data_IF_233292169052
#
_entry.id   IF_233292169052
#
_cell.length_a   1.000
_cell.length_b   1.000
_cell.length_c   1.000
_cell.angle_alpha   90.00
_cell.angle_beta   90.00
_cell.angle_gamma   90.00
#
_symmetry.space_group_name_H-M   'P 1'
#
loop_
_entity.id
_entity.type
_entity.pdbx_description
1 polymer ?
#
# COMPACT_ATOMS: atom_id res chain seq x y z
N UNK A 1 -32.24 20.51 -0.66
CA UNK A 1 -31.24 21.11 -1.56
C UNK A 1 -29.70 20.47 -1.44
N UNK A 2 -29.47 19.38 -2.45
CA UNK A 2 -28.60 18.56 -2.36
C UNK A 2 -27.19 19.46 -2.32
N UNK A 3 -26.29 18.60 -0.89
CA UNK A 3 -24.90 19.06 -0.79
C UNK A 3 -24.25 19.11 -2.06
N UNK A 4 -23.38 19.76 -2.84
CA UNK A 4 -22.35 19.69 -3.78
C UNK A 4 -21.11 18.52 -2.75
N UNK A 5 -21.73 17.13 -2.72
CA UNK A 5 -20.26 16.08 -2.01
C UNK A 5 -19.08 15.87 -2.98
N UNK A 6 -19.27 16.30 -4.09
CA UNK A 6 -18.15 16.51 -4.85
C UNK A 6 -17.46 17.73 -4.49
N UNK A 7 -17.52 18.84 -4.16
CA UNK A 7 -17.03 20.02 -3.73
C UNK A 7 -16.67 19.42 -2.15
N UNK A 8 -17.25 18.93 -1.30
CA UNK A 8 -17.15 18.70 0.17
C UNK A 8 -15.86 17.45 -0.43
N UNK A 9 -15.96 16.27 -1.02
CA UNK A 9 -15.08 15.31 -1.17
C UNK A 9 -13.54 16.19 -1.66
N UNK A 10 -13.20 17.41 -2.50
CA UNK A 10 -12.33 17.95 -2.98
C UNK A 10 -11.87 18.72 -1.63
N UNK A 11 -12.66 19.25 -0.69
CA UNK A 11 -12.25 20.43 0.07
C UNK A 11 -11.57 19.21 1.63
N UNK A 12 -12.10 18.15 1.52
CA UNK A 12 -11.45 17.24 2.34
C UNK A 12 -10.23 16.51 2.33
N UNK A 13 -10.14 16.56 0.53
CA UNK A 13 -8.85 15.70 0.07
C UNK A 13 -7.53 16.59 0.17
N UNK A 14 -8.09 17.88 0.13
CA UNK A 14 -7.04 19.26 0.65
C UNK A 14 -6.27 19.32 1.56
N UNK A 15 -7.37 18.58 2.68
CA UNK A 15 -7.11 18.67 4.12
C UNK A 15 -6.51 17.28 4.76
N UNK A 16 -5.92 16.16 4.18
CA UNK A 16 -5.82 15.13 4.11
C UNK A 16 -6.70 13.78 5.17
N UNK A 17 -8.05 14.36 4.73
CA UNK A 17 -8.71 13.82 5.22
C UNK A 17 -9.84 12.66 4.25
N UNK A 18 -8.81 11.79 4.26
CA UNK A 18 -9.09 11.29 2.77
C UNK A 18 -10.08 10.14 2.70
N UNK A 19 -10.35 9.41 3.79
CA UNK A 19 -11.55 8.54 4.35
C UNK A 19 -13.10 9.23 3.95
N UNK A 20 -13.01 10.60 4.78
CA UNK A 20 -14.14 11.86 4.56
C UNK A 20 -14.44 11.91 3.01
N UNK A 21 -12.95 12.40 2.22
CA UNK A 21 -13.20 12.58 1.05
C UNK A 21 -13.89 11.15 0.41
N UNK A 22 -13.04 10.25 0.34
CA UNK A 22 -13.62 9.11 -0.30
C UNK A 22 -15.26 8.98 0.17
N UNK A 23 -15.95 8.81 1.21
CA UNK A 23 -17.08 8.99 1.50
C UNK A 23 -17.85 9.89 0.59
N UNK A 24 -17.72 10.97 0.41
CA UNK A 24 -18.49 12.27 -0.54
C UNK A 24 -18.24 11.66 -1.66
N UNK A 25 -17.37 11.54 -2.41
CA UNK A 25 -16.78 11.11 -3.52
C UNK A 25 -17.75 9.70 -4.24
N UNK A 26 -17.55 8.96 -3.33
CA UNK A 26 -18.58 7.86 -3.48
C UNK A 26 -20.02 8.31 -3.41
N UNK A 27 -20.68 9.00 -2.51
CA UNK A 27 -21.81 9.70 -2.64
C UNK A 27 -22.23 9.76 -4.10
N UNK A 28 -21.21 11.14 -4.26
CA UNK A 28 -21.40 11.87 -5.58
C UNK A 28 -21.78 10.84 -6.86
N UNK A 29 -21.24 9.57 -6.79
CA UNK A 29 -21.09 8.93 -8.01
C UNK A 29 -22.13 8.44 -7.79
N UNK A 30 -23.12 7.98 -6.81
CA UNK A 30 -24.40 7.50 -6.17
C UNK A 30 -25.41 8.38 -6.99
N UNK A 31 -24.88 9.73 -6.39
CA UNK A 31 -26.42 10.62 -6.93
C UNK A 31 -26.04 10.62 -8.68
N UNK A 32 -24.47 10.87 -9.33
CA UNK A 32 -24.39 11.31 -10.49
C UNK A 32 -23.50 9.75 -11.04
N UNK A 33 -23.81 8.99 -11.56
CA UNK A 33 -22.87 7.59 -12.33
C UNK A 33 -21.67 8.18 -13.22
N UNK A 34 -22.31 9.21 -13.98
CA UNK A 34 -21.37 10.04 -15.14
C UNK A 34 -20.62 10.85 -14.54
N UNK A 35 -20.07 11.23 -13.12
CA UNK A 35 -19.63 12.47 -12.56
C UNK A 35 -17.74 11.96 -12.50
N UNK A 36 -17.15 12.44 -13.28
CA UNK A 36 -15.98 12.01 -14.07
C UNK A 36 -15.03 12.23 -12.82
N UNK A 37 -14.90 13.56 -12.49
CA UNK A 37 -14.43 14.17 -11.53
C UNK A 37 -14.25 13.09 -9.60
N UNK A 38 -15.44 12.69 -9.65
CA UNK A 38 -16.04 12.03 -8.27
C UNK A 38 -15.30 10.58 -8.47
N UNK A 39 -15.58 10.09 -9.46
CA UNK A 39 -14.44 8.94 -9.65
C UNK A 39 -12.88 8.46 -9.82
N UNK A 40 -12.35 9.96 -10.17
CA UNK A 40 -10.62 10.18 -9.90
C UNK A 40 -10.73 9.97 -8.54
N UNK A 41 -11.20 11.62 -8.03
CA UNK A 41 -11.51 12.20 -6.57
C UNK A 41 -10.93 10.36 -5.46
N UNK A 42 -12.23 9.63 -5.89
CA UNK A 42 -12.56 8.12 -5.57
C UNK A 42 -11.07 7.22 -5.19
N UNK A 43 -10.75 7.11 -6.28
CA UNK A 43 -9.25 6.47 -6.73
C UNK A 43 -8.42 6.97 -5.97
N UNK A 44 -8.30 8.24 -6.34
CA UNK A 44 -7.07 8.80 -5.21
C UNK A 44 -7.08 9.18 -4.03
N UNK A 45 -8.21 9.05 -3.43
CA UNK A 45 -8.41 8.99 -1.83
C UNK A 45 -8.32 7.47 -1.14
N UNK A 46 -8.42 6.42 -1.94
CA UNK A 46 -8.56 5.31 -1.86
C UNK A 46 -6.87 4.63 -1.85
N UNK A 47 -5.95 5.27 -3.00
CA UNK A 47 -4.51 4.83 -2.81
C UNK A 47 -4.10 6.02 -2.40
N UNK A 48 -4.10 7.47 -1.33
CA UNK A 48 -3.57 7.82 -0.49
C UNK A 48 -3.54 7.05 0.69
N UNK A 49 -4.55 6.44 0.95
CA UNK A 49 -5.03 5.42 2.42
C UNK A 49 -4.12 4.06 1.93
N UNK A 50 -3.79 3.65 0.84
CA UNK A 50 -2.90 2.41 0.53
C UNK A 50 -4.15 1.33 0.55
N UNK A 51 -5.17 1.61 0.48
CA UNK A 51 -5.97 0.45 -0.11
C UNK A 51 -6.40 0.44 -1.36
N UNK A 52 -5.71 -0.63 -2.07
CA UNK A 52 -5.28 -0.95 -3.04
C UNK A 52 -5.70 -1.84 -4.24
N UNK A 53 -6.75 -3.21 -2.70
CA UNK A 53 -7.93 -3.72 -3.04
C UNK A 53 -8.87 -3.15 -3.98
N UNK A 54 -9.57 -1.91 -2.53
CA UNK A 54 -10.56 -0.58 -3.02
C UNK A 54 -10.12 -0.07 -4.33
N UNK A 55 -8.82 0.29 -4.55
CA UNK A 55 -8.33 1.72 -5.76
C UNK A 55 -8.85 0.63 -7.04
N UNK A 56 -8.16 -0.43 -6.95
CA UNK A 56 -8.83 -2.02 -8.12
C UNK A 56 -9.82 -2.08 -8.64
N UNK A 57 -11.05 -1.89 -7.37
CA UNK A 57 -12.26 -2.59 -7.56
C UNK A 57 -12.82 -1.19 -8.16
N UNK A 58 -12.59 -0.37 -7.63
CA UNK A 58 -13.17 1.17 -8.13
C UNK A 58 -12.66 1.68 -9.73
N UNK A 59 -11.42 1.07 -9.80
CA UNK A 59 -10.56 1.34 -10.97
C UNK A 59 -11.19 0.34 -12.24
N UNK A 60 -11.90 -0.49 -11.72
CA UNK A 60 -12.53 -1.76 -12.44
C UNK A 60 -14.09 -1.07 -13.21
N UNK A 61 -14.70 -0.59 -11.74
CA UNK A 61 -16.06 -0.45 -11.98
C UNK A 61 -15.99 0.89 -12.96
N UNK A 62 -15.33 1.93 -12.74
CA UNK A 62 -14.77 2.83 -13.67
C UNK A 62 -14.40 2.46 -15.08
N UNK A 63 -14.04 1.96 -15.44
CA UNK A 63 -13.74 1.02 -16.76
C UNK A 63 -14.93 0.74 -17.46
N UNK A 64 -15.67 0.37 -16.57
CA UNK A 64 -16.86 -0.70 -17.11
C UNK A 64 -18.41 0.25 -17.45
N UNK A 65 -18.03 1.45 -16.68
CA UNK A 65 -19.34 2.74 -16.97
C UNK A 65 -19.00 3.52 -18.53
N UNK A 66 -19.56 2.70 -19.76
CA UNK A 66 -19.26 3.51 -20.88
C UNK A 66 -19.22 4.97 -21.19
N UNK A 67 -20.02 5.59 -20.27
CA UNK A 67 -20.26 6.93 -20.42
C UNK A 67 -19.40 7.76 -19.85
N UNK A 68 -18.43 7.28 -19.25
CA UNK A 68 -17.41 8.11 -18.70
C UNK A 68 -16.53 8.97 -19.90
N UNK A 69 -16.33 10.10 -19.58
CA UNK A 69 -15.06 10.55 -20.37
C UNK A 69 -13.67 9.83 -20.13
N UNK A 70 -12.99 9.80 -20.87
CA UNK A 70 -11.66 9.33 -20.70
C UNK A 70 -10.82 10.43 -19.88
N UNK A 71 -9.93 10.03 -18.69
CA UNK A 71 -9.52 10.63 -17.87
C UNK A 71 -8.46 10.17 -17.74
N UNK A 72 -6.92 11.11 -18.28
CA UNK A 72 -5.62 10.82 -18.59
C UNK A 72 -4.70 10.06 -17.13
N UNK A 73 -5.68 11.31 -15.78
CA UNK A 73 -4.56 10.73 -14.42
C UNK A 73 -5.05 9.40 -14.21
N UNK A 74 -6.29 8.65 -14.81
CA UNK A 74 -6.79 7.46 -14.31
C UNK A 74 -5.91 6.26 -14.90
N UNK A 75 -5.43 6.68 -15.91
CA UNK A 75 -3.51 5.76 -16.80
C UNK A 75 -2.40 4.95 -15.51
N UNK A 76 -2.50 6.17 -15.28
CA UNK A 76 -0.78 5.68 -13.82
C UNK A 76 -1.30 5.18 -12.75
N UNK A 77 -2.66 5.13 -12.58
CA UNK A 77 -3.30 4.56 -11.61
C UNK A 77 -3.67 3.16 -11.81
N UNK A 78 -4.26 2.97 -12.88
CA UNK A 78 -4.52 1.72 -13.86
C UNK A 78 -3.04 0.39 -14.15
N UNK A 79 -2.10 0.73 -14.17
CA UNK A 79 -0.80 0.66 -14.86
C UNK A 79 -0.14 0.10 -13.61
N UNK A 80 -0.73 1.09 -12.57
CA UNK A 80 0.31 0.39 -11.30
C UNK A 80 -0.78 -0.29 -10.47
N UNK A 81 -1.84 -0.49 -10.56
CA UNK A 81 -3.15 -1.18 -9.88
C UNK A 81 -3.15 -2.81 -10.23
N UNK A 82 -2.91 -2.88 -12.06
CA UNK A 82 -3.09 -3.84 -12.64
C UNK A 82 -1.49 -4.42 -13.15
N UNK A 83 -0.38 -3.88 -12.25
CA UNK A 83 0.35 -4.02 -13.02
C UNK A 83 0.93 -6.03 -12.88
N UNK A 84 0.43 -6.42 -12.04
CA UNK A 84 0.42 -7.81 -11.50
C UNK A 84 -0.92 -8.42 -12.49
N UNK A 85 -1.74 -8.40 -12.99
CA UNK A 85 -3.12 -8.85 -13.93
C UNK A 85 -3.06 -8.40 -15.16
N UNK A 86 -2.00 -8.40 -15.92
CA UNK A 86 -2.21 -8.42 -17.39
C UNK A 86 -3.48 -8.84 -18.10
N UNK A 87 -4.63 -9.46 -17.85
CA UNK A 87 -5.60 -9.83 -18.12
C UNK A 87 -6.60 -8.22 -17.86
N UNK A 88 -6.53 -7.98 -16.27
CA UNK A 88 -7.65 -6.98 -16.18
C UNK A 88 -7.16 -5.56 -16.93
N UNK A 89 -6.08 -5.47 -16.84
CA UNK A 89 -5.13 -4.38 -17.74
C UNK A 89 -5.35 -4.69 -18.79
N UNK A 90 -5.51 -5.22 -19.94
CA UNK A 90 -5.92 -5.40 -21.12
C UNK A 90 -7.62 -4.71 -21.08
N UNK A 91 -8.19 -5.23 -20.46
CA UNK A 91 -9.60 -5.15 -20.43
C UNK A 91 -9.67 -3.78 -20.30
N UNK A 92 -8.65 -3.07 -19.09
CA UNK A 92 -9.09 -1.67 -18.87
C UNK A 92 -8.66 -0.62 -19.42
N UNK A 93 -7.28 -1.04 -20.32
CA UNK A 93 -6.86 -0.50 -21.48
C UNK A 93 -7.62 -0.37 -22.98
N UNK A 94 -8.38 -1.74 -23.30
CA UNK A 94 -9.25 -1.56 -24.17
C UNK A 94 -10.80 -0.37 -23.81
N UNK A 95 -10.99 -0.85 -22.78
CA UNK A 95 -12.48 0.13 -22.46
C UNK A 95 -12.35 1.91 -22.69
N UNK A 96 -10.78 2.25 -22.74
CA UNK A 96 -10.38 3.63 -22.40
C UNK A 96 -9.80 3.59 -24.36
N UNK A 97 -9.64 2.87 -25.02
CA UNK A 97 -9.60 3.45 -26.02
C UNK A 97 -10.66 3.57 -26.91
N UNK A 98 -12.13 2.94 -26.61
CA UNK A 98 -12.96 3.81 -26.95
C UNK A 98 -14.08 4.69 -26.52
N UNK A 99 -13.02 5.43 -25.42
CA UNK A 99 -13.72 6.56 -24.84
C UNK A 99 -13.76 7.98 -25.47
N UNK A 100 -15.11 8.96 -25.17
CA UNK A 100 -15.32 9.66 -25.73
C UNK A 100 -14.18 10.67 -25.04
N UNK A 101 -13.85 11.20 -25.59
CA UNK A 101 -11.95 12.44 -24.84
C UNK A 101 -10.60 11.94 -25.25
N UNK A 102 -10.74 10.64 -25.78
CA UNK A 102 -9.34 10.04 -25.90
C UNK A 102 -8.89 10.65 -27.31
N UNK A 103 -7.19 10.75 -27.84
CA UNK A 103 -7.00 11.61 -29.28
C UNK A 103 -6.75 10.30 -30.23
N UNK A 104 -7.00 9.81 -31.15
CA UNK A 104 -6.31 9.25 -32.25
C UNK A 104 -5.32 8.30 -31.71
N UNK A 105 -3.87 9.35 -31.80
CA UNK A 105 -3.24 9.08 -30.94
C UNK A 105 -3.07 8.00 -29.61
N UNK A 106 -3.86 7.95 -28.77
CA UNK A 106 -3.92 7.42 -27.45
C UNK A 106 -4.67 6.02 -27.41
N UNK A 107 -6.02 6.13 -28.54
CA UNK A 107 -6.66 5.26 -29.10
C UNK A 107 -6.00 3.91 -29.51
N UNK A 108 -4.51 4.11 -30.58
CA UNK A 108 -3.66 3.32 -30.93
C UNK A 108 -2.82 2.68 -30.16
N UNK A 109 -2.24 3.58 -29.32
CA UNK A 109 -1.79 3.31 -28.48
C UNK A 109 -1.68 2.33 -27.31
N UNK A 110 -3.26 2.08 -27.18
CA UNK A 110 -4.14 1.66 -26.03
C UNK A 110 -3.87 0.68 -26.85
N UNK A 111 -4.24 0.10 -27.93
CA UNK A 111 -5.42 -0.95 -28.93
C UNK A 111 -3.92 -1.87 -28.76
N UNK A 112 -2.60 -1.67 -29.25
CA UNK A 112 -1.24 -1.97 -29.52
C UNK A 112 -0.89 -2.47 -27.91
N UNK A 113 -0.74 -1.97 -26.86
CA UNK A 113 -0.83 -2.35 -25.28
C UNK A 113 -2.05 -3.14 -24.70
N UNK A 114 -3.22 -2.75 -25.47
CA UNK A 114 -4.17 -4.18 -25.01
C UNK A 114 -3.58 -5.75 -25.40
N UNK A 115 -3.28 -5.71 -26.92
CA UNK A 115 -2.79 -6.74 -27.76
C UNK A 115 -1.38 -7.71 -27.25
N UNK A 116 -0.57 -6.48 -26.78
CA UNK A 116 0.54 -7.14 -25.78
C UNK A 116 0.47 -7.80 -24.55
N UNK A 117 -0.52 -6.92 -23.97
CA UNK A 117 -0.62 -7.62 -22.87
C UNK A 117 -1.63 -9.21 -22.57
N UNK A 118 -2.64 -8.81 -23.60
CA UNK A 118 -3.69 -10.40 -24.19
C UNK A 118 -2.31 -11.31 -24.21
N UNK A 119 -1.18 -11.20 -25.18
CA UNK A 119 -0.46 -12.32 -25.57
C UNK A 119 0.19 -12.30 -24.57
N UNK A 120 0.99 -11.63 -23.58
CA UNK A 120 1.12 -12.05 -22.02
C UNK A 120 0.29 -12.67 -21.32
N UNK A 121 -0.35 -12.61 -21.25
CA UNK A 121 -1.46 -13.43 -20.62
C UNK A 121 -2.03 -14.93 -21.02
N UNK A 122 -2.00 -14.89 -22.48
CA UNK A 122 -2.05 -16.33 -23.31
C UNK A 122 -1.23 -17.12 -22.82
N UNK A 123 0.07 -16.47 -22.95
CA UNK A 123 1.45 -17.22 -22.34
C UNK A 123 1.38 -17.67 -21.40
N UNK A 124 0.77 -16.83 -20.19
CA UNK A 124 0.55 -17.41 -19.37
C UNK A 124 -0.12 -18.45 -18.65
N UNK A 125 -1.37 -18.28 -19.48
CA UNK A 125 -2.58 -19.72 -19.65
C UNK A 125 -2.31 -20.98 -19.77
N UNK A 126 -1.06 -20.76 -21.13
CA UNK A 126 -1.19 -21.72 -21.39
C UNK A 126 0.15 -22.61 -20.96
N UNK A 127 0.88 -21.92 -19.71
CA UNK A 127 2.04 -22.43 -19.27
C UNK A 127 1.39 -22.93 -17.72
N UNK A 128 0.15 -21.97 -16.77
CA UNK A 128 -0.01 -22.43 -15.81
C UNK A 128 -1.75 -22.82 -15.77
N UNK A 129 -2.29 -22.51 -16.57
CA UNK A 129 -3.92 -23.28 -16.28
C UNK A 129 -4.48 -21.23 -15.58
N UNK A 130 -5.92 -21.07 -16.43
CA UNK A 130 -6.90 -20.55 -15.89
C UNK A 130 -7.19 -20.44 -14.18
N UNK A 131 -7.30 -21.67 -13.71
CA UNK A 131 -7.53 -21.82 -12.20
C UNK A 131 -6.04 -21.32 -11.26
N UNK A 132 -4.87 -21.58 -11.52
CA UNK A 132 -3.97 -21.19 -10.97
C UNK A 132 -3.58 -20.02 -11.81
N UNK A 133 -4.18 -19.02 -12.61
CA UNK A 133 -4.06 -18.07 -12.18
C UNK A 133 -4.68 -16.85 -11.77
N UNK A 134 -6.19 -17.51 -11.73
CA UNK A 134 -7.16 -16.66 -10.57
C UNK A 134 -6.45 -16.91 -9.12
N UNK A 135 -6.23 -18.26 -8.61
CA UNK A 135 -5.65 -18.13 -7.48
C UNK A 135 -4.77 -17.56 -6.75
N UNK A 136 -4.18 -16.77 -8.19
CA UNK A 136 -2.94 -15.86 -7.55
C UNK A 136 -3.09 -13.95 -7.72
N UNK A 137 -4.33 -14.34 -8.62
CA UNK A 137 -5.45 -13.19 -8.01
C UNK A 137 -5.17 -12.01 -9.90
N UNK A 138 -5.33 -12.77 -10.91
CA UNK A 138 -5.15 -12.40 -12.37
C UNK A 138 -6.41 -12.64 -12.59
N UNK A 139 -7.42 -11.75 -12.04
CA UNK A 139 -8.90 -12.11 -12.16
C UNK A 139 -8.73 -11.00 -13.60
N UNK A 140 -10.00 -10.84 -13.94
CA UNK A 140 -11.22 -9.89 -14.96
C UNK A 140 -11.07 -8.90 -14.41
N UNK A 141 -11.59 -7.84 -15.19
CA UNK A 141 -12.13 -6.49 -14.88
C UNK A 141 -13.58 -6.57 -14.24
N UNK A 142 -13.94 -7.25 -14.42
CA UNK A 142 -15.46 -7.70 -13.77
C UNK A 142 -15.58 -8.18 -12.75
N UNK A 143 -14.79 -9.11 -12.44
CA UNK A 143 -14.52 -10.01 -11.53
C UNK A 143 -14.05 -8.98 -10.02
N UNK A 144 -12.76 -7.91 -10.49
CA UNK A 144 -12.56 -6.90 -9.55
C UNK A 144 -13.84 -6.10 -9.38
N UNK A 145 -14.63 -5.63 -10.32
CA UNK A 145 -15.51 -4.48 -10.34
C UNK A 145 -16.84 -5.50 -9.69
N UNK A 146 -16.86 -6.95 -9.00
CA UNK A 146 -18.02 -7.51 -8.07
C UNK A 146 -17.53 -7.63 -6.89
N UNK A 147 -16.20 -7.13 -6.53
CA UNK A 147 -15.74 -7.22 -5.21
C UNK A 147 -16.80 -6.09 -4.77
N UNK A 148 -16.84 -7.02 -3.21
CA UNK A 148 -17.64 -5.81 -2.35
C UNK A 148 -16.63 -5.00 -1.54
N UNK A 149 -16.60 -3.41 -1.32
CA UNK A 149 -15.89 -2.82 -0.63
C UNK A 149 -16.63 -2.15 0.67
N UNK A 150 -15.64 -1.38 1.75
CA UNK A 150 -16.54 -0.84 2.93
C UNK A 150 -17.40 0.53 2.40
N UNK A 151 -17.43 0.63 1.69
CA UNK A 151 -17.84 1.67 1.12
C UNK A 151 -19.62 1.30 0.21
N UNK A 152 -19.51 -0.03 -0.31
CA UNK A 152 -20.70 -0.58 -0.64
C UNK A 152 -21.88 -0.87 0.45
N UNK A 153 -21.58 -0.21 1.84
CA UNK A 153 -22.46 -0.74 3.05
C UNK A 153 -23.46 0.56 2.77
N UNK A 154 -23.25 1.09 1.91
CA UNK A 154 -23.70 2.72 2.23
C UNK A 154 -24.94 2.48 1.05
N UNK A 155 -24.89 1.43 -0.01
CA UNK A 155 -25.93 1.21 -0.84
C UNK A 155 -27.36 0.25 -0.04
N UNK A 156 -26.71 -0.19 0.64
CA UNK A 156 -28.05 -1.72 1.38
C UNK A 156 -28.40 -1.41 2.48
N UNK A 157 -27.66 -0.93 3.40
CA UNK A 157 -28.01 -0.45 5.12
C UNK A 157 -28.28 0.60 5.40
N UNK A 158 -29.07 0.66 6.44
CA UNK A 158 -28.94 1.93 7.60
C UNK A 158 -27.80 2.53 7.93
N UNK A 159 -27.51 3.79 8.12
CA UNK A 159 -26.48 3.92 8.95
C UNK A 159 -26.34 3.59 10.21
N UNK A 160 -27.47 3.51 10.93
CA UNK A 160 -27.53 2.72 12.47
C UNK A 160 -26.94 1.30 12.24
N UNK A 161 -27.69 0.23 11.26
CA UNK A 161 -26.80 -0.85 11.10
C UNK A 161 -25.57 -0.59 10.74
N UNK A 162 -24.88 0.07 9.46
CA UNK A 162 -23.63 0.05 9.71
C UNK A 162 -22.76 0.31 11.22
N UNK A 163 -23.49 1.78 12.16
CA UNK A 163 -23.07 1.20 13.44
C UNK A 163 -22.97 -0.39 14.13
N UNK A 164 -23.70 -0.60 14.03
CA UNK A 164 -24.49 -2.08 14.85
C UNK A 164 -23.24 -3.12 14.40
N UNK A 165 -23.15 -2.93 13.13
CA UNK A 165 -22.68 -4.06 12.60
C UNK A 165 -20.51 -3.59 12.98
N UNK A 166 -20.82 -2.26 12.91
CA UNK A 166 -18.90 -2.15 13.13
C UNK A 166 -18.60 -2.48 14.30
N UNK A 167 -19.83 -2.18 15.49
CA UNK A 167 -19.69 -2.89 16.76
C UNK A 167 -19.59 -4.21 16.91
N UNK A 168 -19.88 -5.33 16.29
CA UNK A 168 -19.57 -6.27 16.45
C UNK A 168 -18.20 -6.65 15.46
N UNK A 169 -17.83 -6.18 14.90
CA UNK A 169 -16.51 -6.27 14.14
C UNK A 169 -15.62 -5.40 15.12
N UNK A 170 -15.17 -4.59 15.87
CA UNK A 170 -14.41 -4.11 16.33
C UNK A 170 -14.26 -5.10 17.60
N UNK A 171 -15.12 -6.01 18.33
CA UNK A 171 -15.54 -6.95 19.55
C UNK A 171 -14.62 -8.05 18.74
N UNK A 172 -14.55 -8.64 17.42
CA UNK A 172 -13.81 -9.35 17.36
C UNK A 172 -12.12 -9.06 16.56
N UNK A 173 -11.28 -9.94 17.16
CA UNK A 173 -10.11 -10.03 16.82
C UNK A 173 -9.66 -10.00 15.56
N UNK A 174 -10.36 -11.10 14.50
CA UNK A 174 -10.48 -11.41 12.89
C UNK A 174 -10.83 -9.75 12.09
N UNK A 175 -11.90 -9.10 12.89
CA UNK A 175 -12.72 -8.36 11.90
C UNK A 175 -12.30 -6.87 12.23
N UNK A 176 -11.50 -6.54 13.46
CA UNK A 176 -11.00 -5.45 14.18
C UNK A 176 -10.57 -4.26 13.19
N UNK A 177 -9.87 -4.45 12.21
CA UNK A 177 -9.04 -4.12 11.30
C UNK A 177 -10.06 -3.58 10.16
N UNK A 178 -11.31 -4.39 9.57
CA UNK A 178 -12.23 -4.39 8.94
C UNK A 178 -13.03 -3.36 9.42
N UNK A 179 -13.78 -3.37 10.75
CA UNK A 179 -14.19 -2.46 11.68
C UNK A 179 -13.27 -1.16 11.31
N UNK A 180 -12.06 -0.92 11.59
CA UNK A 180 -11.30 0.41 11.86
C UNK A 180 -11.54 0.96 10.20
N UNK A 181 -11.27 0.40 9.06
CA UNK A 181 -11.13 0.59 7.85
C UNK A 181 -12.91 1.01 7.35
N UNK A 182 -13.79 0.39 7.72
CA UNK A 182 -14.91 1.30 7.67
C UNK A 182 -15.39 2.35 8.24
N UNK A 183 -15.07 2.52 9.52
CA UNK A 183 -15.37 3.68 10.02
C UNK A 183 -14.46 4.76 9.99
N UNK A 184 -13.07 4.74 9.19
CA UNK A 184 -12.80 5.82 8.77
C UNK A 184 -13.42 6.65 7.48
N UNK A 185 -14.04 5.82 6.71
CA UNK A 185 -14.67 6.43 5.49
C UNK A 185 -16.28 6.91 5.67
N UNK A 186 -16.68 6.74 7.43
CA UNK A 186 -18.18 7.13 7.41
C UNK A 186 -17.78 8.49 8.74
N UNK A 187 -17.75 9.94 7.79
CA UNK A 187 -17.62 10.75 8.43
C UNK A 187 -19.25 11.71 9.74
N UNK A 188 -19.02 10.70 10.73
CA UNK A 188 -20.13 10.71 11.64
C UNK A 188 -19.24 10.61 13.42
N UNK A 189 -19.39 11.56 14.30
CA UNK A 189 -19.39 11.72 15.77
C UNK A 189 -19.46 10.28 16.04
N UNK A 190 -19.75 9.24 15.92
CA UNK A 190 -19.86 7.85 16.53
C UNK A 190 -18.56 7.30 15.65
N UNK A 191 -18.49 7.34 14.30
CA UNK A 191 -16.84 7.08 14.12
C UNK A 191 -15.79 7.45 14.56
N UNK A 192 -15.48 8.62 15.06
CA UNK A 192 -14.46 9.29 16.20
C UNK A 192 -14.41 8.41 17.57
N UNK A 193 -15.87 8.31 17.53
CA UNK A 193 -15.91 7.90 19.24
C UNK A 193 -15.50 6.09 19.42
N UNK A 194 -15.80 5.49 18.20
CA UNK A 194 -15.54 3.93 18.61
C UNK A 194 -14.16 3.95 18.08
N UNK A 195 -12.95 5.02 17.04
CA UNK A 195 -11.92 4.76 16.91
C UNK A 195 -11.31 5.21 17.98
N UNK A 196 -11.58 6.24 18.68
CA UNK A 196 -10.65 6.82 20.17
C UNK A 196 -10.69 5.37 21.01
N UNK A 197 -11.69 4.77 21.45
CA UNK A 197 -12.29 3.62 22.31
C UNK A 197 -10.90 2.59 21.69
N UNK A 198 -10.86 2.21 20.11
CA UNK A 198 -9.81 0.85 19.57
C UNK A 198 -8.47 1.41 20.01
N UNK A 199 -8.10 2.82 20.11
CA UNK A 199 -6.73 3.63 20.09
C UNK A 199 -6.26 3.13 21.76
N UNK A 200 -7.77 2.74 22.51
CA UNK A 200 -7.58 2.76 23.91
C UNK A 200 -7.17 1.11 24.42
N UNK A 201 -8.19 0.36 23.43
CA UNK A 201 -8.16 -1.45 24.18
C UNK A 201 -6.94 -1.64 23.83
N UNK A 202 -6.62 -2.56 24.90
CA UNK A 202 -5.37 -3.05 25.06
C UNK A 202 -5.65 -4.85 24.50
N UNK A 203 -6.72 -5.10 24.29
CA UNK A 203 -7.16 -6.21 24.09
C UNK A 203 -6.92 -6.28 22.29
N UNK A 204 -6.93 -5.30 21.82
CA UNK A 204 -6.57 -4.70 19.99
C UNK A 204 -4.99 -5.44 19.75
N UNK A 205 -4.90 -5.59 18.96
CA UNK A 205 -3.59 -5.72 18.36
C UNK A 205 -3.00 -4.14 18.18
N UNK A 206 -1.20 -4.26 18.40
CA UNK A 206 -0.91 -3.04 18.56
C UNK A 206 -0.74 -2.52 16.80
N UNK A 207 -0.57 -3.24 15.74
CA UNK A 207 -0.65 -2.59 14.56
C UNK A 207 -2.40 -2.00 14.54
N UNK A 208 -3.19 -2.79 14.74
CA UNK A 208 -4.53 -2.51 14.26
C UNK A 208 -4.83 -0.95 15.41
N UNK A 209 -4.49 -0.88 16.57
CA UNK A 209 -4.20 0.60 17.01
C UNK A 209 -3.72 1.59 16.31
N UNK A 210 -2.58 1.65 15.86
CA UNK A 210 -1.87 2.53 15.25
C UNK A 210 -2.71 2.59 14.06
N UNK A 211 -3.25 1.53 13.27
CA UNK A 211 -4.25 1.86 12.43
C UNK A 211 -5.86 2.78 12.47
N UNK A 212 -5.82 2.15 13.60
CA UNK A 212 -7.32 3.56 14.47
C UNK A 212 -6.48 4.71 14.46
N UNK A 213 -5.64 4.89 14.98
CA UNK A 213 -5.07 6.40 14.63
C UNK A 213 -4.82 7.05 13.99
N UNK A 214 -4.40 6.28 12.42
CA UNK A 214 -4.58 6.68 10.88
C UNK A 214 -6.02 6.99 10.82
N UNK A 215 -6.79 6.04 10.82
CA UNK A 215 -8.01 6.28 10.51
C UNK A 215 -8.41 7.54 11.01
N UNK A 216 -8.67 7.93 12.29
CA UNK A 216 -9.09 9.34 12.71
C UNK A 216 -8.46 10.51 12.22
N UNK A 217 -7.25 10.57 11.67
CA UNK A 217 -6.66 11.48 10.93
C UNK A 217 -7.60 11.46 9.16
N UNK A 218 -7.72 10.23 8.44
CA UNK A 218 -8.35 10.15 7.51
C UNK A 218 -9.82 10.62 7.65
N UNK A 219 -10.45 9.92 8.97
CA UNK A 219 -11.78 10.24 9.31
C UNK A 219 -11.75 12.19 9.36
N UNK A 220 -11.00 13.04 9.47
CA UNK A 220 -11.08 14.62 9.40
C UNK A 220 -10.75 14.85 10.94
N UNK A 221 -10.41 14.13 11.71
CA UNK A 221 -9.86 14.46 13.02
C UNK A 221 -8.39 15.00 13.42
N UNK A 222 -8.96 16.18 14.19
CA UNK A 222 -7.46 16.80 14.88
C UNK A 222 -7.49 17.24 15.70
N UNK A 223 -6.49 17.30 16.71
CA UNK A 223 -5.80 17.86 17.73
C UNK A 223 -5.14 16.22 18.38
N UNK A 224 -5.56 16.54 19.64
CA UNK A 224 -4.97 15.26 20.51
C UNK A 224 -5.83 13.96 20.44
N UNK A 225 -4.96 12.82 20.13
CA UNK A 225 -5.61 11.59 20.34
C UNK A 225 -5.06 10.81 21.45
N UNK A 226 -5.62 10.33 22.08
CA UNK A 226 -4.81 9.23 23.25
C UNK A 226 -4.55 8.00 22.68
N UNK A 227 -3.56 7.10 22.69
CA UNK A 227 -3.21 5.85 22.76
C UNK A 227 -2.89 4.63 23.40
N UNK A 228 -3.38 3.67 23.54
CA UNK A 228 -2.58 3.11 24.75
C UNK A 228 -1.82 2.15 23.79
N UNK A 229 -0.08 1.46 24.43
CA UNK A 229 0.66 0.85 24.06
C UNK A 229 1.48 0.42 24.89
N UNK A 230 2.25 -0.51 24.79
CA UNK A 230 3.62 -1.11 25.83
C UNK A 230 2.96 -1.06 26.98
N UNK A 231 1.42 -0.87 27.64
CA UNK A 231 1.71 -0.90 28.84
C UNK A 231 1.44 0.35 29.69
N UNK A 232 1.31 1.76 28.55
CA UNK A 232 1.69 3.22 28.42
C UNK A 232 0.79 3.69 27.97
N UNK A 233 0.39 5.25 28.15
CA UNK A 233 -0.62 5.66 27.62
C UNK A 233 -0.14 6.91 26.70
N UNK A 234 -0.32 7.23 25.75
CA UNK A 234 0.75 8.35 24.94
C UNK A 234 -0.40 9.28 24.09
N UNK A 235 -0.03 10.32 24.13
CA UNK A 235 -0.96 11.87 23.71
C UNK A 235 0.00 12.02 22.04
N UNK A 236 -0.96 11.96 21.06
CA UNK A 236 -0.65 12.15 19.94
C UNK A 236 -1.39 13.30 19.23
N UNK A 237 -0.51 14.24 18.86
CA UNK A 237 -1.23 15.15 18.01
C UNK A 237 -1.18 14.72 16.71
N UNK A 238 -2.59 14.87 16.18
CA UNK A 238 -2.60 14.27 14.78
C UNK A 238 -2.45 15.17 14.16
N UNK A 239 -2.47 16.52 14.38
CA UNK A 239 -1.97 17.79 13.41
C UNK A 239 -0.24 17.81 12.80
N UNK A 240 0.41 17.68 14.03
CA UNK A 240 1.81 17.11 13.80
C UNK A 240 2.49 16.10 14.49
N UNK A 241 2.34 14.87 13.99
CA UNK A 241 2.46 13.45 15.06
C UNK A 241 4.17 13.28 15.04
N UNK A 242 4.42 13.22 15.91
CA UNK A 242 5.99 13.30 16.30
C UNK A 242 6.03 11.75 17.21
N UNK A 243 6.65 10.44 16.95
CA UNK A 243 7.03 10.30 14.92
C UNK A 243 5.89 10.27 14.21
N UNK A 244 6.26 10.34 13.17
CA UNK A 244 5.12 10.86 12.07
C UNK A 244 4.23 10.15 12.12
N UNK A 245 3.34 10.04 11.77
CA UNK A 245 2.22 8.87 11.63
C UNK A 245 1.62 8.68 9.96
N UNK A 246 2.04 8.00 9.30
CA UNK A 246 1.74 7.18 8.07
C UNK A 246 1.87 6.28 7.69
N UNK A 247 1.31 5.48 6.56
CA UNK A 247 1.01 4.41 5.64
C UNK A 247 1.86 3.79 5.22
N UNK A 248 2.92 4.62 4.81
CA UNK A 248 4.36 4.08 3.75
C UNK A 248 5.19 4.19 4.99
N UNK A 249 6.65 3.45 4.62
CA UNK A 249 7.71 3.70 5.29
C UNK A 249 7.72 5.04 5.92
N UNK A 250 8.04 5.50 7.02
CA UNK A 250 8.50 6.69 7.07
C UNK A 250 9.64 7.07 7.04
N UNK A 251 9.63 8.64 6.24
CA UNK A 251 10.65 9.34 5.55
C UNK A 251 11.98 9.21 6.60
N UNK A 252 12.22 9.17 7.92
CA UNK A 252 13.16 8.91 8.61
C UNK A 252 14.04 7.92 7.91
N UNK A 253 13.64 6.73 7.42
CA UNK A 253 14.45 5.44 7.30
C UNK A 253 14.89 5.55 5.63
N UNK A 254 14.43 6.81 4.88
CA UNK A 254 15.24 7.03 3.61
C UNK A 254 16.67 6.92 3.32
N UNK A 255 17.15 7.67 3.96
CA UNK A 255 18.83 7.56 4.05
C UNK A 255 19.41 6.28 4.23
N UNK A 256 18.82 5.25 5.38
CA UNK A 256 19.30 3.78 5.29
C UNK A 256 18.65 3.08 3.99
N UNK A 257 17.63 2.99 3.55
CA UNK A 257 17.04 2.31 1.92
C UNK A 257 17.95 2.98 0.94
N UNK A 258 18.82 4.18 0.91
CA UNK A 258 19.21 4.38 0.08
C UNK A 258 20.84 4.22 0.25
N UNK A 259 21.04 3.61 1.45
CA UNK A 259 22.31 2.72 1.91
C UNK A 259 22.66 1.66 1.48
N UNK A 260 21.30 0.68 1.58
CA UNK A 260 21.00 -0.10 1.40
C UNK A 260 21.14 -0.29 -0.21
N UNK A 261 20.47 -0.31 -1.05
CA UNK A 261 20.34 -0.01 -2.36
C UNK A 261 21.96 0.71 -3.31
N UNK A 262 22.71 0.96 -2.26
CA UNK A 262 24.32 1.56 -2.51
C UNK A 262 25.25 0.18 -1.95
N UNK A 263 24.72 -0.32 -1.28
CA UNK A 263 25.48 -1.36 -1.36
C UNK A 263 25.15 -2.51 -2.15
N UNK A 264 23.98 -2.77 -2.65
CA UNK A 264 23.61 -3.89 -3.59
C UNK A 264 24.04 -3.08 -4.89
N UNK A 265 24.14 -1.88 -4.84
CA UNK A 265 24.68 -1.27 -6.25
C UNK A 265 26.15 -1.77 -6.07
N UNK A 266 27.41 -1.76 -5.24
CA UNK A 266 28.85 -1.84 -4.75
C UNK A 266 28.90 -3.27 -4.97
N UNK A 267 28.09 -4.71 -5.14
CA UNK A 267 28.20 -6.04 -5.06
C UNK A 267 27.93 -6.35 -6.69
N UNK A 268 26.90 -4.94 -7.05
CA UNK A 268 26.41 -5.38 -8.83
C UNK A 268 27.95 -4.66 -9.77
N UNK A 269 29.36 -3.90 -9.06
CA UNK A 269 29.83 -3.31 -9.74
C UNK A 269 29.28 -2.29 -10.23
N UNK A 270 28.26 -1.87 -10.38
CA UNK A 270 28.09 -0.28 -10.67
C UNK A 270 28.39 0.37 -9.75
N UNK A 271 28.83 0.63 -8.70
CA UNK A 271 29.63 2.12 -7.71
C UNK A 271 30.53 1.09 -6.87
N UNK A 272 31.84 1.81 -7.27
CA UNK A 272 33.00 0.94 -6.52
C UNK A 272 33.19 1.03 -5.06
N UNK A 273 33.81 0.07 -4.15
CA UNK A 273 34.16 0.11 -3.19
C UNK A 273 34.33 1.63 -2.26
N UNK A 274 35.67 2.44 -2.88
CA UNK A 274 35.58 3.24 -2.36
C UNK A 274 34.49 4.56 -2.22
N UNK A 275 33.68 4.74 -2.90
CA UNK A 275 33.05 4.94 -3.68
C UNK A 275 31.55 5.02 -2.03
N UNK A 276 31.59 3.32 -1.75
CA UNK A 276 30.25 3.01 -1.06
C UNK A 276 31.20 3.19 0.49
N UNK A 277 32.26 3.41 0.76
CA UNK A 277 32.65 3.83 1.98
C UNK A 277 32.90 5.09 2.54
N UNK A 278 32.92 5.87 1.14
CA UNK A 278 32.45 7.01 1.57
C UNK A 278 31.26 7.68 2.18
N UNK A 279 30.27 7.11 2.17
CA UNK A 279 28.76 7.33 2.12
C UNK A 279 27.78 6.41 2.77
N UNK A 280 29.01 5.14 2.71
CA UNK A 280 27.98 3.86 3.56
C UNK A 280 27.10 4.19 5.19
N UNK A 281 28.18 4.94 5.64
CA UNK A 281 28.56 5.25 7.40
C UNK A 281 27.99 6.90 7.53
N UNK A 282 27.11 7.43 6.52
CA UNK A 282 26.61 8.98 6.25
C UNK A 282 25.10 9.04 6.75
N UNK A 283 24.85 9.48 7.71
CA UNK A 283 23.17 9.75 8.48
C UNK A 283 22.70 11.12 7.35
N UNK A 284 22.91 11.06 6.31
CA UNK A 284 23.22 12.29 4.99
C UNK A 284 21.36 11.91 4.13
N UNK A 285 20.23 12.91 4.22
CA UNK A 285 18.62 12.75 3.91
C UNK A 285 18.98 12.14 2.50
N UNK A 286 20.07 12.64 1.77
CA UNK A 286 20.04 12.18 0.37
C UNK A 286 21.45 11.99 0.07
N UNK A 287 21.59 10.97 -0.84
CA UNK A 287 22.86 10.85 -1.68
C UNK A 287 23.20 11.64 -2.78
N UNK A 288 24.48 11.68 -2.47
CA UNK A 288 24.92 12.74 -3.85
C UNK A 288 24.22 12.57 -5.13
N UNK A 289 23.54 13.36 -5.67
CA UNK A 289 22.93 12.91 -7.21
C UNK A 289 23.85 12.46 -8.15
N UNK A 290 25.11 12.20 -8.50
CA UNK A 290 25.75 11.54 -9.57
C UNK A 290 25.76 9.80 -8.61
N UNK A 291 25.81 9.03 -7.54
CA UNK A 291 25.51 8.53 -7.01
C UNK A 291 24.15 8.34 -6.81
N UNK A 292 23.21 8.90 -7.12
CA UNK A 292 21.58 8.55 -7.25
C UNK A 292 21.28 7.72 -8.39
N UNK A 293 21.82 9.12 -9.61
CA UNK A 293 21.80 8.41 -10.88
C UNK A 293 22.28 7.06 -11.32
N UNK A 294 23.59 6.75 -10.83
CA UNK A 294 24.28 5.50 -10.65
C UNK A 294 22.95 3.85 -10.16
N UNK A 295 22.44 4.97 -8.61
CA UNK A 295 21.52 4.06 -8.25
C UNK A 295 20.19 3.46 -8.86
N UNK A 296 19.65 4.30 -9.63
CA UNK A 296 18.54 4.52 -10.57
C UNK A 296 18.81 3.21 -11.52
N UNK A 297 20.16 3.62 -12.32
CA UNK A 297 20.06 2.60 -13.59
C UNK A 297 20.66 1.07 -12.49
N UNK A 298 21.11 0.89 -10.92
CA UNK A 298 21.27 0.07 -10.94
C UNK A 298 19.70 -1.12 -10.84
N UNK A 299 20.08 -2.69 -11.56
CA UNK A 299 18.18 -3.07 -11.26
C UNK A 299 18.27 -3.89 -10.23
N UNK A 300 17.98 -3.19 -9.23
CA UNK A 300 17.55 -3.96 -8.14
C UNK A 300 16.32 -4.31 -7.97
N UNK A 301 15.88 -5.44 -7.91
CA UNK A 301 14.44 -6.33 -7.84
C UNK A 301 13.73 -5.58 -6.96
N UNK A 302 12.50 -4.73 -7.39
CA UNK A 302 11.57 -4.25 -6.63
C UNK A 302 10.63 -5.16 -5.64
N UNK A 303 11.04 -6.36 -5.72
CA UNK A 303 9.99 -7.47 -4.40
C UNK A 303 10.92 -7.37 -3.95
N UNK A 304 12.24 -7.06 -3.65
CA UNK A 304 13.28 -7.46 -2.84
C UNK A 304 12.94 -5.81 -1.78
N UNK A 305 13.08 -5.15 -2.09
CA UNK A 305 12.65 -3.74 -1.43
C UNK A 305 11.21 -3.75 -0.74
N UNK A 306 10.33 -4.21 -1.49
CA UNK A 306 9.47 -4.20 -0.76
C UNK A 306 9.01 -5.25 0.39
N UNK A 307 10.10 -6.35 0.65
CA UNK A 307 10.04 -7.46 1.65
C UNK A 307 10.48 -6.63 3.08
N UNK A 308 11.57 -5.46 2.61
CA UNK A 308 11.86 -4.46 3.69
C UNK A 308 10.88 -3.26 3.78
N UNK A 309 9.90 -2.59 2.79
CA UNK A 309 9.27 -2.27 3.31
C UNK A 309 8.26 -2.71 4.37
N UNK A 310 7.67 -3.82 4.14
CA UNK A 310 6.76 -4.56 4.66
C UNK A 310 6.83 -4.93 6.28
N UNK A 311 8.20 -5.15 6.47
CA UNK A 311 8.62 -5.30 7.48
C UNK A 311 8.92 -4.33 8.41
N UNK A 312 9.60 -3.00 7.78
CA UNK A 312 9.56 -1.63 8.37
C UNK A 312 8.22 -1.17 8.92
N UNK A 313 6.94 -1.32 8.48
CA UNK A 313 5.87 -0.55 8.23
C UNK A 313 5.29 -1.63 9.58
N UNK A 314 5.58 -3.03 9.29
CA UNK A 314 4.77 -4.19 10.74
C UNK A 314 5.36 -3.48 12.04
N UNK A 315 6.75 -3.48 12.09
CA UNK A 315 7.14 -3.13 13.07
C UNK A 315 7.00 -1.51 13.84
N UNK A 316 6.61 -0.21 12.85
CA UNK A 316 6.53 0.67 13.25
C UNK A 316 5.29 0.83 13.34
N UNK A 317 3.85 0.22 12.80
CA UNK A 317 2.57 -0.06 13.25
C UNK A 317 2.62 -0.66 14.41
N UNK A 318 3.85 -2.00 14.74
CA UNK A 318 3.86 -2.57 16.13
C UNK A 318 3.83 -1.53 17.27
N UNK A 319 5.13 -0.96 17.65
CA UNK A 319 5.72 -0.24 18.59
C UNK A 319 5.23 1.26 18.22
N UNK A 320 4.69 1.75 17.30
CA UNK A 320 3.88 3.28 17.16
C UNK A 320 3.69 4.03 18.61
N UNK A 321 3.63 4.56 19.58
CA UNK A 321 4.68 5.65 19.40
C UNK A 321 6.49 5.82 19.70
N UNK A 322 6.57 4.92 19.97
CA UNK A 322 8.12 4.11 20.61
C UNK A 322 8.89 3.76 19.89
N UNK A 323 8.89 4.19 18.77
CA UNK A 323 9.65 3.84 17.56
C UNK A 323 11.09 4.01 17.41
N UNK A 324 12.10 3.27 17.40
CA UNK A 324 13.68 3.89 17.58
C UNK A 324 14.37 4.78 16.70
N UNK A 325 15.16 5.91 16.82
CA UNK A 325 15.72 7.02 16.11
C UNK A 325 16.53 5.57 15.18
N UNK A 326 16.78 6.28 13.65
CA UNK A 326 16.77 5.85 12.70
C UNK A 326 18.46 6.38 12.13
N UNK A 327 19.11 7.19 13.26
CA UNK A 327 20.81 7.06 13.22
C UNK A 327 21.67 5.89 12.91
N UNK A 328 22.76 6.02 12.03
CA UNK A 328 23.73 5.30 12.17
C UNK A 328 23.19 4.10 10.66
N UNK A 329 22.32 5.01 9.47
CA UNK A 329 22.01 4.49 8.46
C UNK A 329 22.90 2.95 7.71
N UNK A 330 24.09 3.15 8.24
CA UNK A 330 25.02 1.60 8.01
C UNK A 330 24.30 0.80 8.42
N UNK A 331 24.39 0.49 9.58
CA UNK A 331 23.80 -0.39 10.85
C UNK A 331 22.51 -0.99 10.81
N UNK A 332 21.43 0.44 10.12
CA UNK A 332 19.94 0.15 9.17
C UNK A 332 20.22 -0.69 8.23
N UNK A 333 20.56 0.35 7.12
CA UNK A 333 21.07 -0.39 6.16
C UNK A 333 21.39 -2.40 6.46
N UNK A 334 22.25 -2.44 6.61
CA UNK A 334 22.68 -3.90 7.22
C UNK A 334 21.65 -4.79 7.49
N UNK A 335 20.76 -4.47 8.45
CA UNK A 335 20.28 -4.95 9.18
C UNK A 335 18.84 -5.42 7.58
N UNK A 336 18.91 -4.11 6.54
CA UNK A 336 17.71 -4.40 5.84
C UNK A 336 17.84 -5.37 4.43
N UNK A 337 19.61 -5.51 4.17
CA UNK A 337 20.14 -6.47 3.47
C UNK A 337 20.09 -7.86 3.65
N UNK A 338 20.19 -8.14 5.59
CA UNK A 338 20.14 -9.67 6.13
C UNK A 338 18.48 -9.90 5.58
N UNK A 339 17.61 -9.17 5.99
CA UNK A 339 15.88 -9.28 5.98
C UNK A 339 15.97 -10.11 4.83
N UNK A 340 16.57 -9.16 3.42
CA UNK A 340 16.19 -9.43 1.80
C UNK A 340 17.06 -10.68 1.65
N UNK A 341 18.49 -10.93 2.04
CA UNK A 341 18.96 -12.23 2.19
C UNK A 341 18.03 -13.31 2.24
N UNK A 342 17.60 -13.52 3.81
CA UNK A 342 16.82 -14.03 4.51
C UNK A 342 15.65 -14.96 3.64
N UNK A 343 14.74 -13.68 2.99
CA UNK A 343 13.78 -13.78 2.28
C UNK A 343 14.31 -14.43 0.90
N UNK A 344 15.11 -14.41 0.25
CA UNK A 344 15.71 -14.73 -0.98
C UNK A 344 16.49 -15.48 -0.95
N UNK A 345 17.08 -16.43 0.00
CA UNK A 345 17.44 -17.58 -0.05
C UNK A 345 16.14 -18.51 0.67
N UNK A 346 15.36 -18.09 1.68
CA UNK A 346 14.42 -18.98 2.03
C UNK A 346 13.36 -19.26 1.42
N UNK A 347 13.03 -18.53 0.07
CA UNK A 347 12.63 -19.23 -1.38
C UNK A 347 13.32 -19.52 -2.26
N UNK A 348 14.30 -19.84 -2.47
CA UNK A 348 14.89 -20.67 -3.16
C UNK A 348 15.63 -20.07 -4.12
N UNK A 349 15.61 -18.73 -4.48
CA UNK A 349 15.99 -17.49 -5.56
C UNK A 349 17.71 -18.01 -5.53
N UNK A 350 18.20 -18.43 -4.06
CA UNK A 350 19.83 -18.11 -4.20
C UNK A 350 20.29 -16.39 -3.56
N UNK A 351 21.45 -16.18 -3.21
CA UNK A 351 22.01 -14.92 -2.99
C UNK A 351 22.58 -14.86 -3.80
N UNK A 352 22.99 -13.58 -5.00
CA UNK A 352 24.13 -13.46 -5.70
C UNK A 352 25.15 -12.53 -5.84
N UNK A 353 24.49 -11.87 -4.21
CA UNK A 353 25.64 -10.65 -3.48
C UNK A 353 26.47 -11.50 -2.44
N UNK A 354 27.16 -10.56 -2.25
CA UNK A 354 28.43 -11.01 -1.30
C UNK A 354 27.97 -10.74 0.21
N UNK A 355 28.32 -11.37 1.48
CA UNK A 355 27.81 -11.23 2.33
C UNK A 355 27.69 -10.18 3.06
N UNK A 356 26.60 -10.02 3.89
CA UNK A 356 26.07 -8.36 4.53
C UNK A 356 27.11 -8.67 5.64
N UNK A 357 27.26 -7.07 5.90
CA UNK A 357 28.55 -6.92 7.40
C UNK A 357 28.11 -7.36 8.17
N UNK A 358 29.11 -8.09 9.17
CA UNK A 358 28.66 -8.03 10.95
C UNK A 358 28.95 -7.30 11.68
N UNK A 359 27.58 -6.70 11.66
CA UNK A 359 27.63 -5.90 12.79
C UNK A 359 26.28 -6.00 13.76
N UNK A 360 26.68 -6.34 15.63
CA UNK A 360 25.46 -6.76 16.74
C UNK A 360 24.51 -5.45 16.20
N UNK A 361 24.88 -4.19 15.92
CA UNK A 361 23.73 -3.34 15.89
C UNK A 361 23.30 -3.51 14.95
N UNK A 362 23.50 -3.99 13.61
CA UNK A 362 22.45 -4.54 12.21
C UNK A 362 21.47 -6.02 13.02
N UNK A 363 22.07 -6.57 13.68
CA UNK A 363 21.21 -7.98 14.24
C UNK A 363 20.35 -7.24 14.89
N UNK A 364 20.74 -6.63 16.06
CA UNK A 364 19.67 -6.03 17.12
C UNK A 364 18.14 -4.96 16.25
N UNK A 365 18.71 -4.35 15.32
CA UNK A 365 17.63 -3.51 14.34
C UNK A 365 16.67 -4.40 13.31
N UNK A 366 17.20 -5.86 12.63
CA UNK A 366 17.18 -6.67 12.33
C UNK A 366 15.67 -7.71 13.16
N UNK A 367 16.30 -8.11 14.66
CA UNK A 367 15.29 -8.30 15.35
C UNK A 367 14.13 -7.63 15.47
N UNK A 368 14.61 -6.62 16.18
CA UNK A 368 13.59 -5.64 16.08
C UNK A 368 12.32 -5.50 15.22
N UNK A 369 13.20 -5.23 13.93
CA UNK A 369 11.79 -5.60 13.30
C UNK A 369 11.07 -6.49 13.26
N UNK A 370 11.71 -7.86 12.69
CA UNK A 370 11.21 -8.92 12.88
C UNK A 370 10.52 -9.38 14.30
N UNK A 371 10.26 -8.85 15.22
CA UNK A 371 9.34 -9.07 16.54
C UNK A 371 8.42 -8.75 16.70
N UNK A 372 8.20 -7.60 15.46
CA UNK A 372 6.26 -7.10 14.99
C UNK A 372 6.02 -8.13 13.97
N UNK A 373 6.75 -9.28 13.38
CA UNK A 373 6.32 -10.15 12.10
C UNK A 373 7.15 -11.63 12.73
N UNK A 374 6.36 -11.78 13.52
CA UNK A 374 6.55 -13.61 13.97
C UNK A 374 6.61 -14.43 13.16
N UNK A 375 5.55 -14.25 12.06
CA UNK A 375 5.45 -15.17 11.11
C UNK A 375 6.03 -14.94 9.46
N UNK A 376 7.49 -13.91 9.66
CA UNK A 376 8.04 -14.00 8.63
C UNK A 376 8.35 -15.46 8.17
N UNK A 377 9.07 -16.05 9.07
CA UNK A 377 10.30 -17.21 8.42
C UNK A 377 8.96 -18.43 7.76
N UNK A 378 7.67 -18.23 8.43
CA UNK A 378 6.77 -18.63 8.01
C UNK A 378 6.17 -18.72 7.08
N UNK A 379 6.12 -17.25 6.32
CA UNK A 379 5.31 -16.91 5.05
C UNK A 379 6.50 -17.34 3.79
N UNK A 380 7.66 -17.29 4.26
CA UNK A 380 8.60 -17.35 3.41
C UNK A 380 8.92 -19.02 3.03
N UNK A 381 8.43 -20.04 4.07
CA UNK A 381 8.38 -21.38 3.63
C UNK A 381 7.21 -21.62 2.92
N UNK A 382 5.96 -20.83 2.71
CA UNK A 382 4.94 -20.95 2.39
C UNK A 382 4.90 -20.54 0.86
N UNK A 383 5.77 -19.44 0.61
CA UNK A 383 5.85 -18.94 -0.77
C UNK A 383 6.84 -19.70 -1.02
N UNK A 384 7.88 -20.60 -0.30
CA UNK A 384 8.76 -21.38 -1.09
C UNK A 384 8.08 -22.83 -2.14
N UNK A 385 6.93 -23.07 -1.32
CA UNK A 385 6.02 -24.51 -1.41
C UNK A 385 5.34 -24.19 -2.56
N UNK A 386 4.96 -22.80 -2.87
CA UNK A 386 4.05 -22.15 -3.79
C UNK A 386 4.86 -21.88 -4.91
N UNK A 387 5.99 -21.71 -4.84
CA UNK A 387 6.97 -21.82 -5.91
C UNK A 387 7.65 -22.73 -6.54
N UNK A 388 7.71 -23.97 -5.55
CA UNK A 388 7.99 -25.23 -5.61
C UNK A 388 6.90 -26.09 -6.42
N UNK A 389 5.80 -25.61 -5.98
CA UNK A 389 4.42 -26.37 -6.72
C UNK A 389 4.78 -25.79 -7.88
N UNK A 390 4.61 -24.66 -8.23
CA UNK A 390 4.93 -23.93 -9.79
C UNK A 390 5.40 -24.44 -10.34
N UNK A 391 6.29 -24.28 -10.16
CA UNK A 391 8.10 -25.35 -11.05
C UNK A 391 8.23 -26.26 -11.21
N UNK A 392 7.30 -27.38 -10.84
CA UNK A 392 7.13 -28.53 -10.41
C UNK A 392 5.89 -29.42 -11.54
N UNK A 393 5.22 -28.44 -11.97
CA UNK A 393 4.24 -28.86 -12.90
C UNK A 393 4.28 -28.41 -14.23
#
# INVERSE_FOLDING_TARGET
MSQDMGGLGRHYLQEDSYGASAFCFYRAILENNSNGNAWNGLVLAMSLMRKEYDAQTILARFALQQQLPYDKDMVTFALMMFQNSPQALAQWVRSMSVRFGASPEERQTFVKMAEDLDNAYNGLLAEHGEETLKSQGMLSLEEFANRRIELDWLLTESVDSIFALAQVWLEDPEMVLSGVRLLCMLPDPRSERMLRRVCRNEQVDGKVRTHALLALRWLGVRGNVRIHKMEESFVINLDDPKPELTVSVPASYKPALDRMKLWLAKEQGVVTQEEYEQHASTDEPELPEALAEKLENADIPGVLQEVVHAVIRAAYDQYYPLVPHNRGARSWSNAFVMLIKDYSEGIGQGWPYGEPEKDDTAVLHRNWMLSASPDFYTQIAEARKLRTASMGS
#
